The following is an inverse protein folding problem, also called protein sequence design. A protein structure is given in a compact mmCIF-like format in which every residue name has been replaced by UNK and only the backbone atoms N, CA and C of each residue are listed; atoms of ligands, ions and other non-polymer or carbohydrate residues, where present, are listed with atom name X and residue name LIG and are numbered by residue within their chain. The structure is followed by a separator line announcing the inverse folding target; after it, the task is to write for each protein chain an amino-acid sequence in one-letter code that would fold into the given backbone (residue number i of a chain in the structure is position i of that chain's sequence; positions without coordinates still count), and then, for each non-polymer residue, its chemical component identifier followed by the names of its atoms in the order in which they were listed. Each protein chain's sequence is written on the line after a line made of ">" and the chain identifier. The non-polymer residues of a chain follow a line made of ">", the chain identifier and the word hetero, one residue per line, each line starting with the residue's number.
data_IF_769167080780
#
_entry.id   IF_769167080780
#
_cell.length_a   1.000
_cell.length_b   1.000
_cell.length_c   1.000
_cell.angle_alpha   90.00
_cell.angle_beta   90.00
_cell.angle_gamma   90.00
#
_symmetry.space_group_name_H-M   'P 1'
#
loop_
_entity.id
_entity.type
_entity.pdbx_description
1 polymer ?
#
# COMPACT_ATOMS: atom_id res chain seq x y z
N UNK A 1 -4.54 -95.20 11.93
CA UNK A 1 -5.16 -94.50 10.67
C UNK A 1 -5.72 -93.40 11.36
N UNK A 2 -5.55 -92.02 11.04
CA UNK A 2 -6.17 -90.66 11.80
C UNK A 2 -6.81 -90.30 10.72
N UNK A 3 -8.18 -90.05 10.92
CA UNK A 3 -8.75 -89.56 9.65
C UNK A 3 -8.60 -87.64 10.15
N UNK A 4 -8.16 -87.22 9.19
CA UNK A 4 -8.22 -85.48 9.32
C UNK A 4 -9.66 -85.18 8.58
N UNK A 5 -10.21 -84.14 9.48
CA UNK A 5 -11.81 -83.40 8.67
C UNK A 5 -11.08 -82.08 8.46
N UNK A 6 -11.32 -81.69 7.26
CA UNK A 6 -11.14 -80.38 7.16
C UNK A 6 -12.49 -79.88 7.52
N UNK A 7 -12.16 -79.12 8.34
CA UNK A 7 -12.69 -77.65 8.57
C UNK A 7 -13.16 -76.17 7.38
N UNK A 8 -14.11 -76.31 6.28
CA UNK A 8 -14.33 -75.26 5.72
C UNK A 8 -14.77 -73.86 6.26
N UNK A 9 -13.50 -72.70 6.08
CA UNK A 9 -14.48 -71.83 7.47
C UNK A 9 -15.36 -70.96 5.90
N UNK A 10 -16.25 -70.22 6.14
CA UNK A 10 -17.48 -69.55 5.33
C UNK A 10 -17.26 -68.61 5.57
N UNK A 11 -16.57 -67.47 5.13
CA UNK A 11 -15.92 -66.22 5.59
C UNK A 11 -16.90 -65.17 5.04
N UNK A 12 -18.53 -64.94 5.93
CA UNK A 12 -19.30 -63.89 5.32
C UNK A 12 -18.73 -62.05 5.24
N UNK A 13 -18.19 -62.24 3.57
CA UNK A 13 -18.31 -60.65 3.59
C UNK A 13 -19.51 -59.98 3.58
N UNK A 14 -19.86 -58.93 5.39
CA UNK A 14 -20.89 -58.08 5.15
C UNK A 14 -20.39 -56.78 4.63
N UNK A 15 -20.69 -56.96 3.35
CA UNK A 15 -20.70 -54.55 2.86
C UNK A 15 -21.59 -53.99 3.73
N UNK A 16 -20.95 -53.35 4.70
CA UNK A 16 -21.82 -51.93 5.40
C UNK A 16 -21.93 -51.10 3.85
N UNK A 17 -22.83 -50.93 3.20
CA UNK A 17 -22.97 -49.78 2.67
C UNK A 17 -23.08 -48.69 3.32
N UNK A 18 -22.22 -47.84 3.94
CA UNK A 18 -22.35 -46.50 4.49
C UNK A 18 -23.31 -45.73 3.34
N UNK A 19 -24.40 -45.86 3.50
CA UNK A 19 -25.23 -44.45 3.38
C UNK A 19 -24.36 -43.12 3.54
N UNK A 20 -23.76 -42.04 2.80
CA UNK A 20 -23.71 -41.01 3.42
C UNK A 20 -24.41 -40.18 2.90
N UNK A 21 -25.56 -39.77 4.15
CA UNK A 21 -26.15 -38.74 4.19
C UNK A 21 -25.61 -37.42 3.51
N UNK A 22 -25.38 -36.73 2.32
CA UNK A 22 -25.20 -35.54 2.15
C UNK A 22 -26.10 -34.30 3.02
N UNK A 23 -26.12 -34.52 4.35
CA UNK A 23 -26.80 -33.45 4.90
C UNK A 23 -25.82 -31.98 4.90
N UNK A 24 -26.68 -31.29 3.96
CA UNK A 24 -25.64 -29.90 3.63
C UNK A 24 -25.70 -29.09 4.89
N UNK A 25 -24.29 -29.05 5.40
CA UNK A 25 -23.89 -28.44 6.65
C UNK A 25 -24.31 -27.26 6.72
N UNK A 26 -25.67 -26.20 7.02
CA UNK A 26 -26.12 -25.05 7.36
C UNK A 26 -24.76 -24.62 7.63
N UNK A 27 -24.35 -23.80 7.07
CA UNK A 27 -22.95 -22.79 7.16
C UNK A 27 -23.86 -21.13 7.83
N UNK A 28 -23.15 -20.97 8.45
CA UNK A 28 -23.70 -19.48 8.71
C UNK A 28 -22.60 -18.48 8.37
N UNK A 29 -24.00 -17.55 7.77
CA UNK A 29 -23.97 -16.55 6.44
C UNK A 29 -22.29 -15.81 6.91
N UNK A 30 -21.13 -15.42 6.04
CA UNK A 30 -20.39 -14.83 6.96
C UNK A 30 -20.14 -13.40 6.00
N UNK A 31 -19.62 -13.01 6.71
CA UNK A 31 -19.99 -10.98 6.65
C UNK A 31 -18.19 -10.49 5.99
N UNK A 32 -18.56 -9.45 4.88
CA UNK A 32 -17.77 -8.52 4.58
C UNK A 32 -17.97 -7.37 4.36
N UNK A 33 -17.79 -6.63 5.52
CA UNK A 33 -17.79 -5.09 5.31
C UNK A 33 -17.39 -3.94 4.02
N UNK A 34 -18.52 -3.84 3.54
CA UNK A 34 -18.29 -2.47 2.44
C UNK A 34 -18.13 -1.00 3.43
N UNK A 35 -16.90 -0.69 3.22
CA UNK A 35 -16.54 0.70 4.06
C UNK A 35 -15.98 1.38 2.66
N UNK A 36 -15.79 2.53 3.36
CA UNK A 36 -15.34 3.99 2.31
C UNK A 36 -14.03 3.08 1.53
N UNK A 37 -13.72 2.87 0.44
CA UNK A 37 -12.59 2.65 -0.62
C UNK A 37 -12.22 0.76 -0.06
N UNK A 38 -12.20 0.33 0.79
CA UNK A 38 -12.32 -0.73 1.39
C UNK A 38 -13.49 -2.23 1.22
N UNK A 39 -13.26 -3.31 0.91
CA UNK A 39 -13.55 -4.50 1.81
C UNK A 39 -12.90 -4.57 3.02
N UNK A 40 -13.49 -5.18 3.86
CA UNK A 40 -13.36 -5.80 5.35
C UNK A 40 -14.00 -6.87 5.74
N UNK A 41 -12.82 -8.23 5.92
CA UNK A 41 -11.63 -8.41 5.73
C UNK A 41 -11.42 -8.54 4.30
N UNK A 42 -10.12 -7.90 3.86
CA UNK A 42 -10.31 -7.73 1.98
C UNK A 42 -9.91 -9.35 1.70
N UNK A 43 -9.74 -10.70 2.55
CA UNK A 43 -9.63 -11.54 2.14
C UNK A 43 -10.29 -12.40 3.18
N UNK A 44 -11.43 -13.83 2.51
CA UNK A 44 -12.26 -14.50 3.17
C UNK A 44 -12.05 -15.44 3.02
N UNK A 45 -11.46 -16.65 4.17
CA UNK A 45 -11.56 -18.14 3.87
C UNK A 45 -13.06 -18.99 4.13
N UNK A 46 -13.61 -19.50 3.58
CA UNK A 46 -14.91 -20.41 3.72
C UNK A 46 -14.95 -21.56 3.49
N UNK A 47 -16.12 -22.48 3.91
CA UNK A 47 -15.90 -24.06 3.02
C UNK A 47 -17.36 -23.50 2.03
N UNK A 48 -17.41 -24.43 0.94
CA UNK A 48 -17.64 -24.86 -0.16
C UNK A 48 -19.54 -25.03 0.62
N UNK A 49 -19.96 -23.97 -0.23
CA UNK A 49 -21.72 -24.18 0.67
C UNK A 49 -21.88 -22.74 1.48
N UNK A 50 -21.12 -21.87 1.64
CA UNK A 50 -20.75 -20.66 2.13
C UNK A 50 -21.90 -19.51 1.73
N UNK A 51 -22.49 -18.95 2.37
CA UNK A 51 -23.16 -17.87 1.54
C UNK A 51 -22.06 -16.64 2.30
N UNK A 52 -21.73 -15.44 1.44
CA UNK A 52 -20.90 -14.47 2.41
C UNK A 52 -22.04 -13.33 1.73
N UNK A 53 -21.93 -12.38 2.55
CA UNK A 53 -22.98 -11.29 2.72
C UNK A 53 -21.84 -9.93 2.79
N UNK A 54 -21.90 -9.26 1.80
CA UNK A 54 -21.81 -7.78 1.73
C UNK A 54 -22.79 -7.03 2.13
N UNK A 55 -22.09 -6.32 3.36
CA UNK A 55 -22.61 -5.00 3.70
C UNK A 55 -22.48 -3.90 3.71
N UNK A 56 -23.33 -2.68 3.57
CA UNK A 56 -22.54 -1.86 3.07
C UNK A 56 -22.95 -0.59 3.88
N UNK A 57 -21.63 -0.12 5.10
CA UNK A 57 -21.34 0.45 5.86
C UNK A 57 -21.07 1.85 5.52
N UNK A 58 -20.36 2.30 4.32
CA UNK A 58 -19.20 3.76 4.16
C UNK A 58 -20.69 5.08 3.55
N UNK A 59 -20.04 5.84 3.37
CA UNK A 59 -20.31 6.63 2.81
C UNK A 59 -20.74 6.83 1.50
N UNK A 60 -20.00 6.33 1.23
CA UNK A 60 -19.57 6.10 -0.37
C UNK A 60 -20.71 5.16 -1.20
N UNK A 61 -21.10 5.66 -2.52
CA UNK A 61 -21.65 4.21 -3.38
C UNK A 61 -20.40 3.22 -3.92
N UNK A 62 -20.92 1.90 -3.70
CA UNK A 62 -19.99 0.77 -3.88
C UNK A 62 -21.10 -0.22 -5.23
N UNK A 63 -20.02 -1.03 -5.41
CA UNK A 63 -20.63 -2.04 -6.43
C UNK A 63 -19.33 -3.78 -5.85
N UNK A 64 -19.82 -4.92 -5.99
CA UNK A 64 -18.79 -6.08 -5.43
C UNK A 64 -19.31 -7.08 -7.16
N UNK A 65 -18.33 -7.05 -7.85
CA UNK A 65 -18.40 -7.62 -9.04
C UNK A 65 -16.87 -8.81 -8.88
N UNK A 66 -17.41 -9.77 -9.30
CA UNK A 66 -16.52 -10.99 -9.72
C UNK A 66 -15.39 -10.58 -10.51
N UNK A 67 -14.07 -10.65 -11.01
CA UNK A 67 -13.07 -9.79 -11.41
C UNK A 67 -12.89 -10.76 -12.69
N UNK A 68 -14.16 -11.80 -12.95
CA UNK A 68 -13.56 -12.58 -13.69
C UNK A 68 -15.64 -12.32 -14.74
N UNK A 69 -15.86 -11.22 -14.22
CA UNK A 69 -17.23 -11.37 -14.29
C UNK A 69 -18.49 -12.39 -14.27
N UNK A 70 -18.04 -13.28 -13.97
CA UNK A 70 -19.22 -14.22 -13.37
C UNK A 70 -20.25 -14.40 -12.52
N UNK A 71 -20.25 -12.88 -11.58
CA UNK A 71 -21.28 -12.39 -10.75
C UNK A 71 -20.87 -11.19 -10.32
N UNK A 72 -22.15 -10.78 -10.06
CA UNK A 72 -21.94 -9.07 -9.25
C UNK A 72 -23.28 -8.81 -8.17
N UNK A 73 -23.32 -8.04 -7.94
CA UNK A 73 -24.38 -7.12 -7.20
C UNK A 73 -25.28 -6.28 -7.88
N UNK A 74 -26.82 -6.85 -7.93
CA UNK A 74 -27.37 -6.69 -8.59
C UNK A 74 -27.45 -4.77 -9.06
N UNK A 75 -27.50 -4.69 -10.42
CA UNK A 75 -27.60 -3.61 -11.38
C UNK A 75 -29.38 -2.51 -11.33
N UNK A 76 -29.26 -1.26 -10.94
CA UNK A 76 -30.24 -0.57 -11.39
C UNK A 76 -30.41 -0.25 -12.59
N UNK A 77 -30.93 -0.06 -13.63
CA UNK A 77 -31.74 0.09 -14.81
C UNK A 77 -31.22 1.23 -15.10
N UNK A 78 -30.39 2.16 -13.92
CA UNK A 78 -29.47 3.76 -14.26
C UNK A 78 -28.47 3.63 -14.65
N UNK A 79 -27.34 2.70 -13.79
CA UNK A 79 -26.48 2.51 -13.54
C UNK A 79 -25.77 1.16 -14.53
N UNK A 80 -24.65 1.12 -15.05
CA UNK A 80 -23.92 0.07 -15.88
C UNK A 80 -23.65 -0.70 -15.37
N UNK A 81 -23.33 -0.70 -13.71
CA UNK A 81 -23.07 -1.86 -12.95
C UNK A 81 -23.60 -1.69 -11.24
N UNK A 82 -24.74 -1.38 -11.39
CA UNK A 82 -25.58 -0.82 -9.87
C UNK A 82 -24.34 -0.70 -8.81
N UNK A 83 -25.67 -0.23 -7.83
CA UNK A 83 -25.17 0.35 -6.57
C UNK A 83 -25.75 -0.15 -5.61
N UNK A 84 -24.62 -0.20 -4.28
CA UNK A 84 -25.00 -0.57 -3.03
C UNK A 84 -24.64 0.57 -2.69
N UNK A 85 -25.67 1.28 -1.83
CA UNK A 85 -26.14 2.03 -0.78
C UNK A 85 -25.47 1.78 0.63
N UNK A 86 -25.48 2.87 1.26
CA UNK A 86 -25.10 2.88 3.18
C UNK A 86 -26.63 1.76 3.45
N UNK A 87 -26.25 0.31 3.80
CA UNK A 87 -27.66 -0.24 4.70
C UNK A 87 -27.74 -1.26 3.60
N UNK A 88 -27.46 -1.29 2.20
CA UNK A 88 -27.87 -2.36 1.50
C UNK A 88 -26.56 -3.45 2.02
N UNK A 89 -27.20 -5.19 1.76
CA UNK A 89 -26.51 -6.10 1.54
C UNK A 89 -26.58 -6.94 -0.13
N UNK A 90 -25.62 -7.71 -0.14
CA UNK A 90 -25.50 -8.18 -1.32
C UNK A 90 -24.78 -9.84 -0.60
N UNK A 91 -25.80 -10.66 -1.29
CA UNK A 91 -25.21 -11.83 -1.26
C UNK A 91 -24.63 -12.87 -1.92
N UNK A 92 -23.98 -13.64 -2.17
CA UNK A 92 -23.65 -14.68 -3.22
C UNK A 92 -22.94 -16.35 -2.19
N UNK A 93 -23.17 -17.51 -2.64
CA UNK A 93 -23.15 -18.56 -1.93
C UNK A 93 -21.83 -19.12 -2.96
N UNK A 94 -20.74 -19.68 -2.33
CA UNK A 94 -19.99 -20.55 -3.36
C UNK A 94 -19.36 -21.86 -2.99
N UNK A 95 -20.13 -22.63 -4.18
CA UNK A 95 -20.65 -23.98 -3.77
C UNK A 95 -19.31 -24.76 -4.20
N UNK A 96 -18.75 -24.48 -5.24
CA UNK A 96 -17.62 -25.23 -5.61
C UNK A 96 -15.94 -24.26 -4.51
N UNK A 97 -14.78 -25.35 -4.41
CA UNK A 97 -13.45 -25.18 -3.99
C UNK A 97 -12.80 -24.03 -4.67
N UNK A 98 -12.39 -22.74 -5.15
CA UNK A 98 -11.64 -22.06 -5.65
C UNK A 98 -11.42 -20.67 -5.06
N UNK A 99 -10.55 -19.88 -5.30
CA UNK A 99 -9.99 -18.34 -5.57
C UNK A 99 -11.29 -17.81 -6.06
N UNK A 100 -11.43 -16.83 -5.34
CA UNK A 100 -12.75 -15.76 -6.48
C UNK A 100 -12.47 -14.28 -6.01
N UNK A 101 -12.04 -13.55 -6.87
CA UNK A 101 -11.36 -11.91 -6.82
C UNK A 101 -13.05 -11.30 -7.28
N UNK A 102 -12.74 -10.36 -6.82
CA UNK A 102 -13.78 -9.39 -6.67
C UNK A 102 -13.15 -7.94 -7.06
N UNK A 103 -13.87 -7.01 -7.17
CA UNK A 103 -13.95 -5.59 -7.27
C UNK A 103 -14.97 -4.38 -6.88
N UNK A 104 -14.62 -3.47 -6.67
CA UNK A 104 -15.40 -2.44 -6.55
C UNK A 104 -15.04 -1.11 -7.92
N UNK A 105 -16.24 -0.84 -9.17
CA UNK A 105 -15.67 -0.44 -10.38
C UNK A 105 -15.12 1.05 -9.82
N UNK A 106 -16.40 1.38 -8.91
CA UNK A 106 -15.82 2.96 -8.27
C UNK A 106 -15.08 3.35 -7.72
N UNK A 107 -14.18 2.14 -7.16
CA UNK A 107 -12.86 2.30 -6.28
C UNK A 107 -11.93 1.55 -6.99
N UNK A 108 -12.16 0.88 -8.00
CA UNK A 108 -10.59 0.54 -8.40
C UNK A 108 -11.17 -0.60 -9.74
N UNK A 109 -10.14 -1.53 -10.17
CA UNK A 109 -10.47 -2.26 -11.65
C UNK A 109 -10.30 -3.52 -10.96
N UNK A 110 -10.01 -4.73 -11.81
CA UNK A 110 -10.11 -5.91 -11.12
C UNK A 110 -8.49 -6.42 -10.39
N UNK A 111 -7.38 -5.22 -10.40
CA UNK A 111 -6.36 -5.92 -10.19
C UNK A 111 -6.11 -4.70 -9.45
N UNK A 112 -6.65 -3.56 -9.18
CA UNK A 112 -5.85 -2.34 -8.15
C UNK A 112 -7.19 -1.63 -7.27
N UNK A 113 -7.07 -1.05 -6.86
CA UNK A 113 -7.43 -0.33 -5.39
C UNK A 113 -8.71 -1.23 -4.68
N UNK A 114 -9.83 -0.79 -4.78
CA UNK A 114 -11.12 -1.59 -3.79
C UNK A 114 -11.54 -2.97 -4.03
N UNK A 115 -10.49 -3.82 -4.06
CA UNK A 115 -10.09 -5.44 -4.47
C UNK A 115 -10.69 -6.12 -3.02
N UNK A 116 -11.05 -7.99 -3.00
CA UNK A 116 -11.30 -8.44 -1.91
C UNK A 116 -11.28 -9.71 -2.95
N UNK A 117 -10.83 -11.16 -2.47
CA UNK A 117 -10.90 -12.44 -2.09
C UNK A 117 -11.49 -13.58 -1.23
N UNK A 118 -12.38 -14.31 -2.13
CA UNK A 118 -12.81 -15.53 -1.25
C UNK A 118 -11.89 -16.57 -1.69
N UNK A 119 -11.88 -17.21 -0.57
CA UNK A 119 -10.87 -18.69 -0.43
C UNK A 119 -12.11 -19.57 -0.01
N UNK A 120 -12.31 -20.67 -0.81
CA UNK A 120 -13.40 -21.34 -0.67
C UNK A 120 -12.37 -22.90 -0.52
N UNK A 121 -12.98 -23.77 0.46
CA UNK A 121 -11.99 -24.77 1.20
C UNK A 121 -10.74 -24.68 1.27
N UNK A 122 -10.16 -25.91 1.13
CA UNK A 122 -8.69 -25.97 1.40
C UNK A 122 -7.82 -26.03 0.41
N UNK A 123 -8.61 -24.51 -0.40
CA UNK A 123 -7.14 -24.18 -1.58
C UNK A 123 -5.82 -23.46 -0.92
N UNK A 124 -5.12 -24.14 -1.85
CA UNK A 124 -3.52 -23.21 -1.38
C UNK A 124 -3.71 -21.41 -2.40
N UNK A 125 -3.87 -20.42 -1.47
CA UNK A 125 -3.89 -19.51 -2.16
C UNK A 125 -2.74 -19.18 -1.01
N UNK A 126 -1.68 -18.86 -1.80
CA UNK A 126 -0.43 -17.92 -1.67
C UNK A 126 -1.43 -16.56 -2.06
N UNK A 127 -1.71 -15.57 -0.83
CA UNK A 127 -1.41 -14.31 -1.22
C UNK A 127 0.25 -13.79 -1.70
N UNK A 128 0.32 -14.54 -3.17
CA UNK A 128 1.40 -13.29 -3.56
C UNK A 128 0.67 -11.89 -2.84
N UNK A 129 1.49 -11.24 -2.43
CA UNK A 129 1.70 -9.97 -1.93
C UNK A 129 2.01 -9.67 -3.71
N UNK A 130 1.22 -8.90 -4.43
CA UNK A 130 1.89 -7.91 -5.00
C UNK A 130 3.32 -7.51 -4.75
N UNK A 131 4.14 -8.68 -4.43
CA UNK A 131 5.28 -8.61 -4.68
C UNK A 131 5.53 -9.35 -5.77
N UNK A 132 5.20 -8.45 -6.88
CA UNK A 132 6.87 -7.97 -7.24
C UNK A 132 7.31 -7.62 -6.30
N UNK A 133 8.07 -8.90 -5.19
CA UNK A 133 9.73 -9.02 -5.34
C UNK A 133 10.04 -9.01 -7.04
N UNK A 134 9.83 -8.17 -7.55
CA UNK A 134 11.25 -7.64 -8.18
C UNK A 134 12.27 -7.96 -6.85
N UNK A 135 13.06 -8.99 -6.91
CA UNK A 135 14.24 -9.23 -6.34
C UNK A 135 14.66 -8.03 -6.78
N UNK A 136 14.34 -6.45 -6.09
CA UNK A 136 14.90 -5.29 -6.18
C UNK A 136 15.99 -5.57 -5.51
N UNK A 137 17.12 -6.12 -6.19
CA UNK A 137 18.62 -6.23 -5.91
C UNK A 137 18.72 -4.61 -5.46
N UNK A 138 18.30 -4.32 -4.08
CA UNK A 138 18.48 -2.98 -3.52
C UNK A 138 20.10 -2.57 -3.45
N UNK A 139 20.67 -2.12 -4.52
CA UNK A 139 21.77 -1.92 -5.33
C UNK A 139 21.49 -0.53 -4.08
N UNK A 140 22.92 -0.67 -3.35
CA UNK A 140 23.47 0.64 -2.33
C UNK A 140 24.10 1.49 -2.95
N UNK A 141 23.90 2.57 -3.94
CA UNK A 141 24.17 3.83 -4.51
C UNK A 141 24.77 4.72 -3.30
N UNK A 142 26.35 4.15 -2.85
CA UNK A 142 27.01 5.03 -2.28
C UNK A 142 27.75 6.82 -2.55
N UNK A 143 26.80 7.49 -1.87
CA UNK A 143 27.15 8.90 -2.02
C UNK A 143 28.31 9.87 -0.55
N UNK A 144 29.39 10.02 -1.65
CA UNK A 144 29.94 10.70 -0.50
C UNK A 144 31.93 11.07 -0.86
N UNK A 145 32.40 11.26 -0.35
CA UNK A 145 34.15 11.51 -0.22
C UNK A 145 34.53 9.67 -0.54
N UNK A 146 35.18 9.83 -1.16
CA UNK A 146 36.02 8.10 -1.61
C UNK A 146 34.56 7.26 -1.92
N UNK A 147 33.55 7.78 -2.35
CA UNK A 147 32.33 6.65 -2.61
C UNK A 147 32.01 6.31 -3.95
N UNK A 148 31.72 5.57 -4.72
CA UNK A 148 31.42 5.49 -6.76
C UNK A 148 30.98 7.00 -6.46
N UNK A 149 30.34 7.80 -6.10
CA UNK A 149 29.26 8.64 -6.86
C UNK A 149 29.87 10.03 -5.66
N UNK A 150 30.15 11.28 -5.69
CA UNK A 150 30.57 12.47 -4.97
C UNK A 150 29.45 13.51 -5.34
N UNK A 151 27.99 13.11 -5.82
CA UNK A 151 26.82 13.86 -6.12
C UNK A 151 25.54 13.01 -5.96
N UNK A 152 24.91 13.43 -5.17
CA UNK A 152 23.13 12.68 -4.91
C UNK A 152 22.69 12.76 -6.50
N UNK A 153 23.09 14.13 -7.18
CA UNK A 153 22.29 14.02 -8.33
C UNK A 153 22.77 12.58 -8.98
N UNK A 154 23.84 12.59 -9.08
CA UNK A 154 24.33 11.52 -10.26
C UNK A 154 24.51 9.85 -9.68
N UNK A 155 24.31 9.67 -8.39
CA UNK A 155 23.52 8.45 -7.85
C UNK A 155 22.16 8.30 -7.84
N UNK A 156 21.20 9.27 -7.84
CA UNK A 156 19.84 9.84 -8.40
C UNK A 156 19.50 9.02 -9.98
N UNK A 157 20.30 9.49 -10.01
CA UNK A 157 20.22 9.30 -12.30
C UNK A 157 20.53 8.03 -12.41
N UNK A 158 21.28 7.13 -11.75
CA UNK A 158 22.04 5.73 -11.96
C UNK A 158 21.14 5.10 -11.10
N UNK A 159 20.63 4.75 -10.05
CA UNK A 159 19.79 4.31 -9.89
C UNK A 159 18.13 3.34 -10.57
N UNK A 160 17.66 2.30 -10.21
CA UNK A 160 16.56 2.12 -10.71
C UNK A 160 15.60 1.56 -9.20
N UNK A 161 14.46 1.53 -10.08
CA UNK A 161 13.43 1.26 -8.84
C UNK A 161 13.91 0.23 -7.32
N UNK A 162 14.00 0.80 -6.45
CA UNK A 162 13.99 -0.02 -5.13
C UNK A 162 15.31 0.75 -4.62
N UNK A 163 16.15 1.10 -5.46
CA UNK A 163 17.59 1.27 -4.78
C UNK A 163 17.38 2.31 -3.91
N UNK A 164 18.76 2.33 -2.98
CA UNK A 164 18.57 3.03 -1.67
C UNK A 164 20.32 3.60 -2.22
N UNK A 165 20.04 5.26 -2.07
CA UNK A 165 21.16 6.00 -2.14
C UNK A 165 21.17 6.61 -1.28
N UNK A 166 22.44 6.24 -0.51
CA UNK A 166 23.17 6.27 0.66
C UNK A 166 23.86 6.96 0.98
N UNK A 167 23.72 8.36 1.34
CA UNK A 167 24.53 10.01 1.62
C UNK A 167 25.47 9.48 2.81
N UNK A 168 26.78 9.76 2.50
CA UNK A 168 27.76 9.86 3.54
C UNK A 168 27.69 11.34 4.59
N UNK A 169 27.93 11.61 5.60
CA UNK A 169 28.37 13.08 6.09
C UNK A 169 29.43 14.18 5.44
N UNK A 170 28.57 15.32 5.15
CA UNK A 170 29.27 16.24 3.95
C UNK A 170 28.02 17.23 3.73
N UNK A 171 28.45 18.52 3.26
CA UNK A 171 28.04 19.30 2.73
C UNK A 171 27.84 19.20 1.12
N UNK A 172 26.46 18.99 0.71
CA UNK A 172 26.00 18.92 -0.46
C UNK A 172 25.44 20.14 -1.28
N UNK A 173 26.17 21.14 -2.06
CA UNK A 173 25.51 22.00 -2.84
C UNK A 173 24.91 22.38 -4.11
N UNK A 174 23.76 21.46 -4.02
CA UNK A 174 23.27 20.74 -4.59
C UNK A 174 21.76 20.92 -4.91
N UNK A 175 20.92 20.71 -5.80
CA UNK A 175 19.40 20.23 -5.74
C UNK A 175 19.49 18.97 -6.57
N UNK A 176 18.44 18.35 -5.63
CA UNK A 176 18.17 16.96 -6.14
C UNK A 176 16.62 16.78 -7.10
N UNK A 177 16.66 16.08 -7.71
CA UNK A 177 15.71 15.61 -9.07
C UNK A 177 14.99 14.51 -8.95
N UNK A 178 14.19 13.65 -8.50
CA UNK A 178 13.38 12.41 -8.40
C UNK A 178 12.65 11.89 -9.14
N UNK A 179 12.42 11.50 -10.35
CA UNK A 179 11.77 10.48 -11.23
C UNK A 179 11.86 9.20 -11.71
N UNK A 180 12.48 8.78 -10.08
CA UNK A 180 12.59 7.03 -10.49
C UNK A 180 11.57 7.03 -9.18
N UNK A 181 10.57 6.22 -9.57
CA UNK A 181 9.79 5.65 -8.52
C UNK A 181 10.46 4.88 -7.38
N UNK A 182 10.05 4.19 -5.58
CA UNK A 182 10.21 3.74 -4.99
C UNK A 182 12.02 3.72 -4.44
N UNK A 183 12.43 5.08 -4.69
CA UNK A 183 13.64 5.30 -4.43
C UNK A 183 13.72 4.97 -2.74
N UNK A 184 14.63 4.83 -1.66
CA UNK A 184 14.99 5.90 -0.55
C UNK A 184 16.44 6.53 -0.55
N UNK A 185 16.18 7.45 -0.12
CA UNK A 185 17.67 8.71 -0.27
C UNK A 185 17.73 8.66 1.47
N UNK A 186 18.67 8.02 2.00
CA UNK A 186 19.35 8.46 3.10
C UNK A 186 20.38 8.77 3.11
N UNK A 187 20.48 9.57 4.50
CA UNK A 187 21.13 9.97 5.09
C UNK A 187 22.26 8.98 5.97
N UNK A 188 23.63 9.02 6.46
CA UNK A 188 24.26 8.36 7.52
C UNK A 188 23.65 8.68 8.57
N UNK A 189 23.85 9.90 8.59
CA UNK A 189 23.48 11.22 9.74
C UNK A 189 22.79 12.13 9.80
N UNK A 190 21.73 12.13 10.21
CA UNK A 190 20.55 13.36 10.45
C UNK A 190 21.52 14.80 10.27
N UNK A 191 22.14 15.56 11.40
CA UNK A 191 22.67 16.48 11.61
C UNK A 191 24.28 16.89 10.71
N UNK A 192 24.71 15.74 10.29
CA UNK A 192 25.71 15.83 9.70
C UNK A 192 25.66 15.39 7.94
N UNK A 193 25.04 15.17 7.36
CA UNK A 193 24.60 14.88 5.93
C UNK A 193 23.32 16.02 5.72
N UNK A 194 24.24 17.24 4.97
CA UNK A 194 23.44 18.43 4.86
C UNK A 194 23.57 18.94 3.49
N UNK A 195 22.25 19.29 2.74
CA UNK A 195 21.73 19.72 1.26
C UNK A 195 21.50 21.01 1.57
N UNK A 196 22.40 21.50 1.24
CA UNK A 196 22.49 22.84 1.52
C UNK A 196 21.78 24.25 -0.17
N UNK A 197 21.38 25.18 -0.20
CA UNK A 197 20.77 25.42 -1.59
C UNK A 197 21.63 26.79 -1.87
N UNK A 198 22.67 27.45 -0.52
CA UNK A 198 23.20 28.52 -0.64
C UNK A 198 22.04 29.72 -0.60
N UNK A 199 21.18 29.44 -0.23
CA UNK A 199 20.06 30.58 -0.87
C UNK A 199 20.06 31.31 -2.31
N UNK A 200 20.71 30.33 -3.41
CA UNK A 200 20.90 29.98 -4.64
C UNK A 200 19.90 29.04 -5.45
N UNK A 201 19.81 28.09 -5.05
CA UNK A 201 18.63 27.38 -5.47
C UNK A 201 17.17 27.12 -5.24
N UNK A 202 16.43 26.38 -5.87
CA UNK A 202 14.89 26.58 -5.59
C UNK A 202 14.84 25.64 -4.49
N UNK A 203 14.54 24.56 -4.45
CA UNK A 203 14.23 23.07 -4.35
C UNK A 203 15.35 22.63 -3.97
N UNK A 204 15.20 21.48 -2.62
CA UNK A 204 16.49 20.78 -1.79
C UNK A 204 16.41 19.46 -2.46
N UNK A 205 15.28 18.64 -2.04
CA UNK A 205 15.13 17.40 -3.36
C UNK A 205 13.73 17.72 -3.77
N UNK A 206 13.26 17.26 -4.90
CA UNK A 206 12.26 17.79 -5.70
C UNK A 206 11.68 16.15 -6.05
N UNK A 207 10.96 15.52 -6.03
CA UNK A 207 9.86 14.44 -6.48
C UNK A 207 9.04 14.95 -7.07
N UNK A 208 8.73 14.33 -8.33
CA UNK A 208 7.84 14.51 -9.44
C UNK A 208 7.32 13.23 -10.02
N UNK A 209 5.60 13.33 -9.73
CA UNK A 209 5.02 12.18 -11.08
C UNK A 209 5.63 10.90 -10.58
N UNK A 210 6.14 10.53 -9.10
CA UNK A 210 6.81 9.11 -9.07
C UNK A 210 6.16 8.82 -7.33
N UNK A 211 5.87 7.01 -7.19
CA UNK A 211 5.28 6.46 -6.00
C UNK A 211 6.67 6.28 -5.19
N UNK A 212 6.12 6.06 -3.93
CA UNK A 212 6.85 5.20 -3.02
C UNK A 212 8.18 5.80 -2.57
N UNK A 213 8.85 6.60 -3.03
CA UNK A 213 9.58 7.48 -2.39
C UNK A 213 10.02 7.95 -1.50
N UNK A 214 11.21 7.38 -0.25
CA UNK A 214 11.27 7.83 1.25
C UNK A 214 12.51 8.75 0.78
N UNK A 215 12.66 9.92 1.84
CA UNK A 215 13.53 10.71 1.99
C UNK A 215 13.73 10.56 3.69
N UNK A 216 14.88 10.24 4.22
CA UNK A 216 15.26 10.11 5.25
C UNK A 216 16.64 10.49 6.06
N UNK A 217 16.74 10.99 7.50
CA UNK A 217 17.60 10.98 8.46
C UNK A 217 19.20 11.73 7.28
N UNK A 218 18.05 13.35 6.98
CA UNK A 218 19.60 14.01 6.71
C UNK A 218 18.63 15.26 7.06
N UNK A 219 19.66 16.33 6.77
CA UNK A 219 19.07 17.76 6.55
C UNK A 219 19.25 18.62 5.90
N UNK A 220 18.34 19.70 5.17
CA UNK A 220 17.89 20.25 4.13
C UNK A 220 17.86 21.34 4.49
N UNK A 221 18.79 22.61 4.15
CA UNK A 221 18.30 24.33 3.74
C UNK A 221 18.66 25.23 3.33
N UNK A 222 18.11 26.43 3.43
CA UNK A 222 18.74 27.81 2.80
C UNK A 222 18.77 27.15 1.11
N UNK A 223 17.54 26.71 0.80
CA UNK A 223 16.84 26.60 -0.34
C UNK A 223 15.54 27.88 -0.74
N UNK A 224 15.75 28.75 -1.93
CA UNK A 224 15.23 29.81 -1.90
C UNK A 224 13.22 29.29 -2.11
N UNK A 225 12.97 28.24 -2.09
CA UNK A 225 11.92 27.57 -2.28
C UNK A 225 11.83 26.38 -0.98
N UNK A 226 11.90 25.37 -1.61
CA UNK A 226 10.97 24.07 -0.58
C UNK A 226 12.35 23.46 0.32
N UNK A 227 11.83 22.91 0.96
CA UNK A 227 13.28 22.17 1.57
C UNK A 227 13.16 20.79 0.53
N UNK A 228 11.87 19.75 0.98
CA UNK A 228 11.75 18.48 0.35
C UNK A 228 10.20 18.81 -0.53
N UNK A 229 10.51 18.64 -1.27
CA UNK A 229 9.47 18.71 -2.00
C UNK A 229 8.37 17.39 -2.59
N UNK A 230 7.52 16.92 -2.47
CA UNK A 230 6.38 16.21 -3.38
C UNK A 230 5.31 16.66 -4.25
N UNK A 231 5.28 16.05 -5.24
CA UNK A 231 4.21 16.57 -6.11
C UNK A 231 3.85 15.50 -7.33
N UNK A 232 2.27 15.03 -7.25
CA UNK A 232 1.93 13.90 -8.05
C UNK A 232 2.26 12.55 -7.07
N UNK A 233 2.65 12.40 -6.10
CA UNK A 233 3.28 11.28 -5.69
C UNK A 233 2.74 10.35 -5.11
N UNK A 234 2.62 8.98 -4.57
CA UNK A 234 1.26 8.22 -3.81
C UNK A 234 2.53 7.29 -3.19
N UNK A 235 2.23 7.43 -1.84
CA UNK A 235 2.65 6.40 -0.82
C UNK A 235 4.29 6.97 -0.05
N UNK A 236 4.32 8.46 -0.23
CA UNK A 236 5.32 9.23 -0.28
C UNK A 236 6.20 9.06 1.60
N UNK A 237 7.12 9.29 1.80
CA UNK A 237 7.50 9.20 3.00
C UNK A 237 8.54 10.50 3.26
N UNK A 238 8.49 11.10 3.86
CA UNK A 238 9.85 12.63 5.02
C UNK A 238 9.54 11.97 6.38
N UNK A 239 11.10 11.08 6.74
CA UNK A 239 11.28 10.27 8.02
C UNK A 239 12.22 11.21 8.58
N UNK A 240 12.83 11.56 9.91
CA UNK A 240 13.81 11.78 10.16
C UNK A 240 14.54 13.05 9.90
N UNK A 241 13.80 13.76 9.34
CA UNK A 241 14.83 14.97 8.28
C UNK A 241 14.27 16.18 9.10
N UNK A 242 15.95 17.09 9.22
CA UNK A 242 16.14 18.65 9.82
C UNK A 242 15.55 19.31 8.53
N UNK A 243 14.64 20.00 8.25
CA UNK A 243 14.57 21.38 7.34
C UNK A 243 14.91 22.34 7.83
N UNK A 244 15.18 23.67 7.65
CA UNK A 244 15.25 24.85 8.14
C UNK A 244 15.48 25.82 6.87
N UNK A 245 15.32 27.33 7.56
CA UNK A 245 15.66 28.36 6.38
C UNK A 245 15.17 28.40 5.32
N UNK A 246 14.18 27.62 4.61
CA UNK A 246 14.15 27.64 3.03
C UNK A 246 13.10 28.92 2.87
N UNK A 247 12.54 29.55 1.75
CA UNK A 247 12.75 30.61 1.64
C UNK A 247 10.51 29.93 1.52
N UNK A 248 10.14 29.08 1.26
CA UNK A 248 8.73 28.89 1.62
C UNK A 248 8.21 27.88 2.30
N UNK A 249 8.58 26.49 2.11
CA UNK A 249 8.17 25.12 2.99
C UNK A 249 9.27 24.62 3.61
N UNK A 250 8.86 24.39 4.83
CA UNK A 250 9.98 23.00 5.02
C UNK A 250 10.02 21.83 4.04
N UNK A 251 9.03 20.60 4.42
CA UNK A 251 8.35 19.78 3.67
C UNK A 251 7.08 19.91 3.11
N UNK A 252 6.76 19.55 1.55
CA UNK A 252 5.61 20.28 1.53
C UNK A 252 5.41 18.82 0.14
N UNK A 253 4.29 18.50 0.65
CA UNK A 253 3.28 17.28 -0.43
C UNK A 253 2.52 18.35 -1.03
N UNK A 254 2.62 18.44 -2.36
CA UNK A 254 1.01 18.87 -3.44
C UNK A 254 1.22 17.52 -4.09
N UNK A 255 -0.54 17.66 -4.24
CA UNK A 255 -1.23 16.84 -5.30
C UNK A 255 -0.90 15.26 -4.63
N UNK A 256 -0.86 15.01 -3.87
CA UNK A 256 0.15 13.50 -3.26
C UNK A 256 -0.04 12.84 -2.17
N UNK A 257 -0.76 11.38 -2.40
CA UNK A 257 -1.66 10.68 -1.78
C UNK A 257 -0.96 9.58 -0.24
N UNK A 258 -1.71 9.21 -0.06
CA UNK A 258 -1.20 7.90 0.81
C UNK A 258 0.61 8.08 1.24
N UNK A 259 1.03 9.20 2.00
CA UNK A 259 1.79 9.78 2.64
C UNK A 259 1.86 9.75 4.24
N UNK A 260 3.41 9.62 4.52
CA UNK A 260 3.99 10.01 5.78
C UNK A 260 5.10 11.01 6.00
N UNK A 261 4.82 11.60 7.15
CA UNK A 261 5.38 12.85 7.97
C UNK A 261 5.87 12.29 9.25
N UNK A 262 6.68 11.97 9.58
CA UNK A 262 7.19 11.41 10.31
C UNK A 262 8.71 11.96 10.88
N UNK A 263 9.02 12.48 12.33
CA UNK A 263 10.28 12.49 13.06
C UNK A 263 10.80 14.05 12.22
N UNK A 264 9.99 14.73 11.87
CA UNK A 264 10.85 16.13 11.50
C UNK A 264 10.89 17.12 11.89
N UNK A 265 11.68 17.75 11.97
CA UNK A 265 11.92 18.99 12.62
C UNK A 265 12.43 19.97 11.44
N UNK A 266 11.46 20.96 11.27
CA UNK A 266 11.07 22.04 10.42
C UNK A 266 10.91 23.36 11.48
N UNK A 267 11.80 24.36 10.47
CA UNK A 267 12.10 25.91 11.49
C UNK A 267 12.32 26.73 10.49
N UNK A 268 11.93 27.97 10.63
CA UNK A 268 12.62 29.14 10.13
C UNK A 268 12.08 29.38 8.68
N UNK A 269 10.47 28.97 8.21
CA UNK A 269 10.23 28.67 7.23
C UNK A 269 9.05 30.05 7.40
N UNK A 270 9.12 30.92 6.10
CA UNK A 270 8.11 32.11 5.50
C UNK A 270 6.32 31.41 5.92
N UNK A 271 6.56 30.21 4.58
CA UNK A 271 4.95 29.66 5.27
C UNK A 271 4.90 28.61 6.00
N UNK A 272 4.55 27.44 5.63
CA UNK A 272 4.53 26.55 6.69
C UNK A 272 6.02 24.94 7.05
N UNK A 273 5.96 25.13 7.90
CA UNK A 273 6.90 23.96 8.19
C UNK A 273 6.80 22.63 7.71
N UNK A 274 5.46 22.17 7.85
CA UNK A 274 5.05 20.97 6.76
C UNK A 274 3.64 21.37 5.76
N UNK A 275 3.31 20.88 4.68
CA UNK A 275 2.50 21.39 3.86
C UNK A 275 1.68 19.61 3.31
N UNK A 276 0.86 19.30 3.31
CA UNK A 276 0.23 18.12 2.68
C UNK A 276 -1.61 18.76 2.10
N UNK A 277 -1.66 19.25 0.79
CA UNK A 277 -2.49 19.85 0.25
C UNK A 277 -2.68 19.44 -1.49
N UNK A 278 -3.95 20.05 -2.09
CA UNK A 278 -4.27 20.05 -3.16
C UNK A 278 -4.94 18.65 -3.66
N UNK A 279 -4.97 17.56 -2.53
CA UNK A 279 -5.65 16.22 -2.52
C UNK A 279 -6.69 15.89 -1.94
N UNK A 280 -7.77 15.11 -2.72
CA UNK A 280 -8.81 14.57 -2.39
C UNK A 280 -9.24 12.94 -2.91
N UNK A 281 -9.10 12.26 -1.83
CA UNK A 281 -8.80 12.29 -0.64
C UNK A 281 -6.95 12.24 -0.51
N UNK A 282 -6.18 12.99 0.53
CA UNK A 282 -4.81 13.03 0.88
C UNK A 282 -4.39 11.37 1.56
N UNK A 283 -5.25 11.11 1.97
CA UNK A 283 -4.97 9.87 2.67
C UNK A 283 -3.78 9.45 3.64
N UNK A 284 -3.02 10.71 4.55
CA UNK A 284 -1.47 10.94 4.29
C UNK A 284 -1.71 10.99 6.15
N UNK A 285 -0.36 10.90 6.80
CA UNK A 285 -0.08 10.88 7.83
C UNK A 285 0.63 11.50 8.66
N UNK A 286 0.67 12.70 10.15
CA UNK A 286 1.53 13.66 10.35
C UNK A 286 1.37 13.34 11.59
N UNK A 287 2.75 12.86 12.29
CA UNK A 287 2.90 12.44 13.59
C UNK A 287 4.41 12.44 14.23
N UNK A 288 4.64 13.05 15.41
CA UNK A 288 5.74 13.01 16.07
C UNK A 288 6.97 14.01 15.55
N UNK A 289 6.44 14.76 15.10
CA UNK A 289 7.24 16.48 14.34
C UNK A 289 7.15 17.08 15.04
N UNK A 290 8.54 17.97 15.09
CA UNK A 290 8.91 19.35 15.85
C UNK A 290 8.90 19.98 14.74
N UNK A 291 7.73 21.45 14.93
CA UNK A 291 7.64 22.27 13.67
C UNK A 291 7.34 23.51 14.80
N UNK A 292 8.62 24.72 14.64
CA UNK A 292 8.31 25.74 15.62
C UNK A 292 9.18 26.87 14.70
N UNK A 293 9.15 28.27 14.90
CA UNK A 293 9.51 29.29 14.26
C UNK A 293 9.60 29.72 12.91
N UNK A 294 8.38 29.03 12.38
CA UNK A 294 7.32 28.95 11.34
C UNK A 294 6.31 30.06 11.49
N UNK A 295 6.00 30.89 9.98
CA UNK A 295 4.88 30.99 9.73
C UNK A 295 3.52 30.52 10.18
N UNK A 296 3.46 29.34 9.59
CA UNK A 296 2.34 27.91 10.39
C UNK A 296 3.43 26.94 10.72
N UNK A 297 2.69 26.34 11.52
CA UNK A 297 3.33 24.81 11.88
C UNK A 297 2.69 23.92 10.82
N UNK A 298 1.59 23.70 10.27
CA UNK A 298 1.04 22.95 9.50
C UNK A 298 0.02 23.89 8.59
N UNK A 299 0.02 23.26 7.40
CA UNK A 299 -1.34 23.78 6.29
C UNK A 299 -1.75 22.63 5.32
N UNK A 300 -2.60 23.15 4.85
CA UNK A 300 -3.18 21.98 3.79
C UNK A 300 -4.94 21.78 3.53
#
# INVERSE_FOLDING_TARGET
>A
MKKFTKFVFLSLFIFLYACSSNQSANLDPQIVKVVDDEFSPKILRVEPGTTVIWESGGANNHNVIASDGSWQAISSDYFEYGIITKGDQYEHTFEEPGVYEYYCPYHGTNSKGMVGTIIVGDVEYSIEPENIIVELSRDVLEVGVDKNYSKIQDAVDAAIEGDLILIDEGVYNESVTITTSYLTIRGTDRNNVIIDGEFMRENGIQIYDTDGVTVENLSVRNFSLNGVYWNGAKGFRGSYLTVYNNGDYGVYAFDSTDGVFDNVYASGHPDSGIYIGQCYPCNSLIFDNVVEGNALGYSG
#
